data_IF_967062001586
#
_entry.id   IF_967062001586
#
_cell.length_a   1.000
_cell.length_b   1.000
_cell.length_c   1.000
_cell.angle_alpha   90.00
_cell.angle_beta   90.00
_cell.angle_gamma   90.00
#
_symmetry.space_group_name_H-M   'P 1'
#
loop_
_entity.id
_entity.type
_entity.pdbx_description
1 polymer ?
#
# COMPACT_ATOMS: atom_id res chain seq x y z
N UNK A 1 33.54 9.12 -0.47
CA UNK A 1 32.68 9.64 -1.95
C UNK A 1 33.20 10.97 -2.47
N UNK A 2 33.40 10.78 -3.99
CA UNK A 2 33.71 12.27 -4.39
C UNK A 2 32.54 12.60 -4.99
N UNK A 3 32.56 13.89 -4.58
CA UNK A 3 31.57 14.88 -5.18
C UNK A 3 31.49 14.48 -6.97
N UNK A 4 32.20 14.94 -7.22
CA UNK A 4 32.05 14.67 -9.02
C UNK A 4 31.75 13.25 -9.28
N UNK A 5 30.60 13.22 -10.02
CA UNK A 5 30.02 11.97 -11.09
C UNK A 5 28.95 11.30 -10.05
N UNK A 6 28.89 11.71 -8.77
CA UNK A 6 27.84 11.42 -7.62
C UNK A 6 26.50 12.17 -7.26
N UNK A 7 25.46 11.75 -8.42
CA UNK A 7 24.37 12.30 -8.09
C UNK A 7 23.44 12.45 -6.60
N UNK A 8 23.85 11.46 -5.98
CA UNK A 8 23.63 10.80 -4.42
C UNK A 8 24.03 12.47 -3.64
N UNK A 9 25.02 13.31 -3.99
CA UNK A 9 26.00 14.09 -3.08
C UNK A 9 25.24 15.41 -3.50
N UNK A 10 24.29 15.42 -4.36
CA UNK A 10 23.30 16.52 -4.27
C UNK A 10 22.18 16.58 -3.33
N UNK A 11 22.08 15.55 -2.44
CA UNK A 11 20.90 15.15 -1.37
C UNK A 11 21.41 15.20 -0.51
N UNK A 12 20.69 14.45 0.89
CA UNK A 12 21.00 14.30 2.43
C UNK A 12 20.97 13.34 2.25
N UNK A 13 21.92 12.29 1.88
CA UNK A 13 22.43 10.92 2.02
C UNK A 13 22.57 10.54 3.16
N UNK A 14 23.78 10.91 3.97
CA UNK A 14 24.44 10.64 5.15
C UNK A 14 24.03 10.16 5.77
N UNK A 15 22.63 10.93 6.48
CA UNK A 15 21.78 10.49 7.91
C UNK A 15 21.01 8.94 7.19
N UNK A 16 20.50 8.68 5.66
CA UNK A 16 19.89 7.52 5.81
C UNK A 16 20.82 6.70 5.26
N UNK A 17 22.36 6.76 4.94
CA UNK A 17 23.06 5.86 4.69
C UNK A 17 23.94 5.36 6.04
N UNK A 18 24.16 6.25 6.92
CA UNK A 18 24.27 5.78 8.03
C UNK A 18 22.94 4.80 8.91
N UNK A 19 21.66 5.02 8.94
CA UNK A 19 20.77 4.42 9.03
C UNK A 19 20.74 3.33 8.58
N UNK A 20 20.86 2.87 7.28
CA UNK A 20 21.09 2.21 6.32
C UNK A 20 21.83 0.89 6.95
N UNK A 21 22.97 1.45 7.33
CA UNK A 21 24.43 0.37 7.21
C UNK A 21 24.78 0.33 8.44
N UNK A 22 24.59 1.24 9.38
CA UNK A 22 25.07 1.04 10.79
C UNK A 22 24.95 -0.50 11.18
N UNK A 23 23.78 -1.23 11.06
CA UNK A 23 23.92 -2.64 11.49
C UNK A 23 24.58 -3.50 11.09
N UNK A 24 25.53 -3.02 9.77
CA UNK A 24 26.44 -3.95 8.91
C UNK A 24 28.07 -3.68 9.85
N UNK A 25 28.03 -2.73 10.64
CA UNK A 25 29.27 -2.44 11.35
C UNK A 25 29.82 -1.00 10.82
N UNK A 26 29.26 -0.58 9.93
CA UNK A 26 29.67 0.53 9.54
C UNK A 26 30.24 1.62 10.30
N UNK A 27 31.52 2.15 10.16
CA UNK A 27 32.18 2.77 11.17
C UNK A 27 32.71 4.22 10.72
N UNK A 28 33.00 4.52 9.78
CA UNK A 28 33.41 5.76 8.82
C UNK A 28 32.30 5.89 7.90
N UNK A 29 32.54 7.34 7.05
CA UNK A 29 31.97 7.67 6.18
C UNK A 29 32.23 8.67 5.48
N UNK A 30 33.18 9.25 3.99
CA UNK A 30 33.69 10.10 3.80
C UNK A 30 34.92 10.60 4.76
N UNK A 31 35.91 9.23 5.28
CA UNK A 31 36.42 9.85 6.23
C UNK A 31 36.98 10.26 8.05
N UNK A 32 35.38 10.63 7.80
CA UNK A 32 34.84 10.96 9.21
C UNK A 32 34.49 9.88 10.04
N UNK A 33 34.31 9.38 11.03
CA UNK A 33 33.93 8.80 11.92
C UNK A 33 32.24 9.46 12.55
N UNK A 34 31.62 7.40 12.07
CA UNK A 34 30.03 7.80 12.80
C UNK A 34 29.92 8.36 14.41
N UNK A 35 29.50 9.29 15.12
CA UNK A 35 29.39 9.01 16.46
C UNK A 35 28.23 7.98 16.78
N UNK A 36 27.69 7.59 18.36
CA UNK A 36 26.81 7.18 18.60
C UNK A 36 25.48 7.86 18.44
N UNK A 37 25.73 9.23 18.72
CA UNK A 37 24.66 10.46 18.47
C UNK A 37 24.66 10.27 16.84
N UNK A 38 24.93 10.42 16.11
CA UNK A 38 24.60 10.23 14.53
C UNK A 38 23.50 9.33 13.93
N UNK A 39 24.31 7.67 15.07
CA UNK A 39 23.55 6.53 14.43
C UNK A 39 22.23 6.85 15.48
N UNK A 40 22.47 7.43 16.43
CA UNK A 40 20.94 7.97 17.13
C UNK A 40 19.71 8.58 16.30
N UNK A 41 20.12 9.84 16.37
CA UNK A 41 19.71 10.60 15.08
C UNK A 41 19.19 10.06 13.63
N UNK A 42 19.73 9.58 13.31
CA UNK A 42 19.42 8.80 12.08
C UNK A 42 18.40 7.91 12.05
N UNK A 43 18.49 7.04 13.24
CA UNK A 43 17.83 6.17 13.21
C UNK A 43 16.24 6.56 14.16
N UNK A 44 16.08 7.57 14.71
CA UNK A 44 15.15 8.33 15.06
C UNK A 44 14.19 9.16 13.67
N UNK A 45 15.41 9.31 13.27
CA UNK A 45 14.74 10.57 11.53
C UNK A 45 13.56 9.06 11.02
N UNK A 46 14.38 7.79 10.78
CA UNK A 46 13.90 6.83 9.77
C UNK A 46 13.11 5.92 11.07
N UNK A 47 12.71 5.86 12.01
CA UNK A 47 12.32 5.00 12.59
C UNK A 47 10.63 4.49 12.22
N UNK A 48 9.89 5.43 10.96
CA UNK A 48 8.68 5.20 10.41
C UNK A 48 8.91 4.13 9.44
N UNK A 49 10.28 3.77 8.81
CA UNK A 49 10.70 2.84 8.05
C UNK A 49 10.74 1.55 8.00
N UNK A 50 11.17 1.65 9.69
CA UNK A 50 11.34 0.19 10.29
C UNK A 50 10.17 -0.34 11.35
N UNK A 51 9.05 0.62 11.10
CA UNK A 51 7.76 0.52 11.95
C UNK A 51 6.79 -0.02 10.54
N UNK A 52 6.99 0.42 9.68
CA UNK A 52 6.10 -0.09 8.22
C UNK A 52 6.43 -1.12 8.04
N UNK A 53 7.88 -1.46 7.49
CA UNK A 53 8.22 -2.61 7.25
C UNK A 53 7.73 -4.04 8.20
N UNK A 54 7.84 -3.69 9.45
CA UNK A 54 7.79 -4.85 10.43
C UNK A 54 6.01 -4.96 10.73
N UNK A 55 5.31 -4.10 10.46
CA UNK A 55 3.77 -3.71 9.99
C UNK A 55 3.45 -4.84 8.50
N UNK A 56 3.68 -4.91 7.39
CA UNK A 56 3.61 -4.67 6.40
C UNK A 56 3.92 -6.17 6.03
N UNK A 57 5.07 -6.76 6.33
CA UNK A 57 5.70 -7.87 5.87
C UNK A 57 5.11 -9.09 6.72
N UNK A 58 4.21 -9.82 5.23
CA UNK A 58 4.00 -11.03 5.95
C UNK A 58 4.80 -12.21 5.93
N UNK A 59 4.17 -13.20 7.52
CA UNK A 59 4.87 -14.37 7.80
C UNK A 59 5.12 -14.80 6.82
N UNK A 60 4.70 -15.39 5.45
CA UNK A 60 5.70 -16.18 4.88
C UNK A 60 6.83 -15.75 3.85
N UNK A 61 7.07 -13.90 4.17
CA UNK A 61 8.56 -13.49 4.04
C UNK A 61 9.30 -13.32 4.80
N UNK A 62 9.22 -13.04 5.77
CA UNK A 62 9.46 -12.75 7.04
C UNK A 62 10.13 -14.20 7.64
N UNK A 63 9.55 -15.41 7.78
CA UNK A 63 10.26 -16.69 8.20
C UNK A 63 11.37 -17.31 6.97
N UNK A 64 11.52 -16.84 5.62
CA UNK A 64 12.93 -17.29 5.59
C UNK A 64 13.83 -16.18 5.72
N UNK A 65 13.56 -14.86 5.99
CA UNK A 65 14.05 -13.74 6.03
C UNK A 65 15.17 -14.13 7.91
N UNK A 66 14.36 -14.17 8.66
CA UNK A 66 15.00 -14.96 9.94
C UNK A 66 15.57 -16.21 9.60
N UNK A 67 15.22 -17.17 9.11
CA UNK A 67 16.66 -18.12 8.23
C UNK A 67 17.51 -17.56 7.70
N UNK A 68 17.73 -16.90 6.93
CA UNK A 68 18.99 -15.80 6.31
C UNK A 68 20.06 -15.59 7.42
N UNK A 69 19.08 -14.69 8.42
CA UNK A 69 19.61 -14.22 9.32
C UNK A 69 20.20 -15.29 10.48
N UNK A 70 19.84 -16.60 10.37
CA UNK A 70 20.18 -17.51 11.03
C UNK A 70 19.45 -17.71 12.58
N UNK A 71 18.52 -16.94 12.60
CA UNK A 71 17.42 -16.84 14.11
C UNK A 71 16.22 -17.90 13.70
N UNK A 72 16.52 -19.07 14.63
CA UNK A 72 15.34 -19.65 14.88
C UNK A 72 14.00 -19.41 15.18
N UNK A 73 12.98 -19.98 14.88
CA UNK A 73 11.65 -19.11 15.36
C UNK A 73 11.11 -20.64 16.07
N UNK A 74 11.24 -21.44 17.12
CA UNK A 74 10.54 -22.87 17.85
C UNK A 74 9.32 -22.44 17.63
N UNK A 75 8.37 -23.40 16.85
CA UNK A 75 7.36 -23.18 16.41
C UNK A 75 6.30 -22.25 16.48
N UNK A 76 6.50 -21.31 16.68
CA UNK A 76 5.53 -20.28 16.61
C UNK A 76 5.88 -19.01 15.31
N UNK A 77 4.64 -18.27 15.36
CA UNK A 77 4.31 -17.65 13.92
C UNK A 77 5.82 -16.75 14.31
N UNK A 78 6.76 -16.21 13.21
CA UNK A 78 8.19 -15.52 13.08
C UNK A 78 7.53 -14.16 13.28
N UNK A 79 6.56 -13.74 13.10
CA UNK A 79 5.83 -12.38 13.86
C UNK A 79 5.92 -12.51 15.27
N UNK A 80 5.29 -13.32 16.01
CA UNK A 80 5.43 -13.26 17.38
C UNK A 80 6.36 -13.12 18.09
N UNK A 81 6.92 -14.21 17.43
CA UNK A 81 8.60 -14.01 18.12
C UNK A 81 9.49 -12.95 18.09
N UNK A 82 9.25 -12.17 16.65
CA UNK A 82 10.10 -10.70 16.59
C UNK A 82 9.53 -9.75 17.54
N UNK A 83 8.25 -9.77 17.76
CA UNK A 83 8.08 -8.86 18.84
C UNK A 83 8.26 -9.10 20.19
N UNK A 84 8.63 -10.57 20.64
CA UNK A 84 9.07 -10.18 21.73
C UNK A 84 10.90 -10.69 21.65
N UNK A 85 11.38 -10.55 20.71
CA UNK A 85 12.83 -10.48 21.05
C UNK A 85 13.50 -9.20 20.84
N UNK A 86 14.49 -8.92 21.31
CA UNK A 86 15.08 -7.64 21.98
C UNK A 86 14.67 -6.73 20.89
N UNK A 87 14.33 -4.97 21.34
CA UNK A 87 14.60 -3.91 20.34
C UNK A 87 15.52 -3.86 19.36
N UNK A 88 16.83 -4.22 19.72
CA UNK A 88 17.78 -3.60 18.97
C UNK A 88 17.99 -4.89 17.87
N UNK A 89 17.78 -5.94 18.11
CA UNK A 89 17.79 -7.59 17.15
C UNK A 89 16.13 -7.10 16.41
N UNK A 90 15.35 -6.87 16.77
CA UNK A 90 14.28 -6.26 15.64
C UNK A 90 14.43 -5.16 14.92
N UNK A 91 15.33 -4.15 15.54
CA UNK A 91 15.84 -2.99 14.63
C UNK A 91 16.43 -3.70 13.64
N UNK A 92 17.78 -4.67 13.47
CA UNK A 92 18.32 -4.84 12.47
C UNK A 92 17.52 -5.93 11.53
N UNK A 93 16.69 -6.43 11.91
CA UNK A 93 15.54 -7.12 11.29
C UNK A 93 14.82 -6.83 10.48
N UNK A 94 14.29 -5.34 11.06
CA UNK A 94 13.45 -4.14 10.30
C UNK A 94 14.49 -4.21 8.99
N UNK A 95 15.49 -3.67 9.12
CA UNK A 95 16.82 -2.88 8.35
C UNK A 95 17.23 -3.84 7.46
N UNK A 96 17.07 -5.21 7.47
CA UNK A 96 17.52 -5.86 6.84
C UNK A 96 15.65 -6.19 6.00
N UNK A 97 15.04 -6.59 6.49
CA UNK A 97 13.96 -6.58 5.45
C UNK A 97 13.46 -5.10 4.49
N UNK A 98 13.96 -4.14 4.89
CA UNK A 98 14.31 -3.39 4.12
C UNK A 98 14.40 -3.65 2.59
N UNK A 99 15.95 -3.98 3.15
CA UNK A 99 16.50 -4.08 1.80
C UNK A 99 16.01 -6.17 0.61
N UNK A 100 15.11 -6.66 1.60
CA UNK A 100 14.88 -7.67 1.37
C UNK A 100 14.56 -8.27 -0.45
N UNK A 101 15.09 -8.27 -1.23
CA UNK A 101 14.25 -8.34 -2.51
C UNK A 101 14.48 -10.58 -2.57
N UNK A 102 13.30 -10.70 -3.40
CA UNK A 102 13.13 -11.92 -3.31
C UNK A 102 14.28 -12.21 -4.38
N UNK A 103 14.96 -12.96 -3.98
CA UNK A 103 16.23 -13.13 -4.68
C UNK A 103 16.65 -13.64 -6.58
N UNK A 104 15.62 -14.34 -6.93
CA UNK A 104 15.08 -14.41 -8.68
C UNK A 104 13.59 -13.86 -8.54
N UNK A 105 13.15 -12.99 -9.00
CA UNK A 105 11.82 -12.50 -9.70
C UNK A 105 11.84 -13.00 -10.84
N UNK A 106 10.82 -14.46 -11.20
CA UNK A 106 10.71 -14.58 -12.19
C UNK A 106 10.10 -13.80 -13.22
N UNK A 107 10.25 -14.10 -14.36
CA UNK A 107 9.67 -13.18 -15.88
C UNK A 107 8.21 -13.07 -15.20
N UNK A 108 7.52 -14.61 -15.00
CA UNK A 108 6.06 -14.67 -14.10
C UNK A 108 5.94 -13.66 -13.34
N UNK A 109 6.58 -13.67 -12.12
CA UNK A 109 6.15 -12.65 -11.48
C UNK A 109 6.15 -11.55 -11.25
N UNK A 110 6.91 -10.79 -12.70
CA UNK A 110 7.17 -9.60 -12.85
C UNK A 110 5.27 -9.32 -13.86
N UNK A 111 5.52 -10.24 -14.81
CA UNK A 111 3.91 -10.50 -14.78
C UNK A 111 2.88 -10.66 -14.37
N UNK A 112 2.85 -11.19 -13.23
CA UNK A 112 1.48 -11.32 -12.24
C UNK A 112 1.89 -9.58 -11.40
N UNK A 113 2.75 -9.14 -10.99
CA UNK A 113 2.99 -7.83 -10.54
C UNK A 113 2.25 -6.79 -11.19
N UNK A 114 2.36 -6.86 -13.19
CA UNK A 114 1.81 -5.74 -13.56
C UNK A 114 0.24 -6.00 -13.41
N UNK A 115 -0.28 -7.27 -13.91
CA UNK A 115 -1.65 -7.74 -14.12
C UNK A 115 -2.32 -7.39 -12.55
N UNK A 116 -1.92 -7.33 -11.59
CA UNK A 116 -2.37 -7.49 -10.06
C UNK A 116 -2.27 -5.53 -10.58
N UNK A 117 -1.49 -4.58 -10.60
CA UNK A 117 -1.37 -3.32 -10.57
C UNK A 117 -2.57 -3.00 -11.28
N UNK A 118 -2.26 -3.35 -12.47
CA UNK A 118 -3.49 -2.83 -13.63
C UNK A 118 -4.87 -3.48 -13.03
N UNK A 119 -5.42 -4.49 -12.59
CA UNK A 119 -6.95 -5.32 -11.98
C UNK A 119 -6.68 -4.35 -10.71
N UNK A 120 -6.01 -4.02 -9.69
CA UNK A 120 -6.25 -2.87 -8.52
C UNK A 120 -6.85 -1.63 -9.22
N UNK A 121 -6.02 -0.52 -9.83
CA UNK A 121 -6.44 0.10 -10.69
C UNK A 121 -7.65 -0.02 -11.38
N UNK A 122 -8.22 -0.59 -11.57
CA UNK A 122 -9.67 -0.95 -12.40
C UNK A 122 -10.53 -1.07 -11.03
N UNK A 123 -10.18 -1.78 -10.27
CA UNK A 123 -11.05 -1.82 -8.72
C UNK A 123 -11.79 -0.99 -7.66
N UNK A 124 -10.12 0.18 -7.71
CA UNK A 124 -10.12 1.39 -7.12
C UNK A 124 -10.83 2.47 -8.38
N UNK A 125 -11.28 2.62 -9.44
CA UNK A 125 -11.86 3.09 -10.42
C UNK A 125 -13.24 3.16 -10.04
N UNK A 126 -13.52 1.59 -10.39
CA UNK A 126 -14.92 0.72 -10.54
C UNK A 126 -15.39 1.59 -8.88
N UNK A 127 -14.66 1.01 -8.03
CA UNK A 127 -15.14 1.78 -6.58
C UNK A 127 -15.49 2.95 -6.37
N UNK A 128 -14.62 4.19 -7.15
CA UNK A 128 -14.48 5.62 -6.80
C UNK A 128 -15.83 5.83 -7.74
N UNK A 129 -15.98 5.32 -8.69
CA UNK A 129 -16.99 5.77 -9.89
C UNK A 129 -18.50 4.88 -9.15
N UNK A 130 -18.64 4.15 -8.45
CA UNK A 130 -19.73 3.47 -7.46
C UNK A 130 -20.13 4.73 -6.54
N UNK A 131 -18.90 5.08 -5.20
CA UNK A 131 -18.71 6.08 -4.64
C UNK A 131 -19.92 7.32 -4.99
N UNK A 132 -19.46 7.84 -6.03
CA UNK A 132 -20.16 8.95 -6.69
C UNK A 132 -21.27 8.95 -7.18
N UNK A 133 -22.17 7.77 -8.07
CA UNK A 133 -23.03 7.14 -8.02
C UNK A 133 -23.83 6.97 -7.19
N UNK A 134 -23.26 6.35 -6.35
CA UNK A 134 -24.18 6.17 -4.57
C UNK A 134 -24.87 7.53 -4.17
N UNK A 135 -23.74 8.49 -4.57
CA UNK A 135 -23.92 9.47 -3.21
C UNK A 135 -25.27 10.54 -4.29
N UNK A 136 -24.79 10.93 -5.91
CA UNK A 136 -25.59 11.29 -6.61
C UNK A 136 -27.50 10.63 -6.26
N UNK A 137 -27.47 9.30 -6.41
CA UNK A 137 -28.73 8.73 -6.31
C UNK A 137 -29.04 9.34 -5.10
N UNK A 138 -28.65 9.19 -3.53
CA UNK A 138 -28.72 9.30 -2.63
C UNK A 138 -29.45 11.03 -2.47
N UNK A 139 -28.68 12.05 -3.20
CA UNK A 139 -29.22 13.13 -3.57
C UNK A 139 -30.84 13.92 -3.89
N UNK A 140 -30.80 12.54 -5.09
CA UNK A 140 -31.85 12.74 -6.42
C UNK A 140 -33.05 11.77 -5.86
N UNK A 141 -32.71 10.64 -4.77
CA UNK A 141 -33.79 9.73 -4.75
C UNK A 141 -34.96 9.96 -4.00
N UNK A 142 -34.85 11.25 -3.37
CA UNK A 142 -36.31 11.73 -3.02
C UNK A 142 -37.42 12.41 -4.06
N UNK A 143 -36.53 13.15 -5.42
CA UNK A 143 -37.08 13.91 -6.49
C UNK A 143 -37.52 12.62 -7.09
N UNK A 144 -36.80 11.59 -7.57
CA UNK A 144 -37.52 10.14 -8.61
C UNK A 144 -38.69 9.55 -8.16
N UNK A 145 -38.32 9.37 -6.44
CA UNK A 145 -39.37 8.73 -5.68
C UNK A 145 -41.14 9.60 -6.34
N UNK A 146 -40.90 11.02 -5.58
CA UNK A 146 -42.02 11.81 -6.18
C UNK A 146 -42.53 11.84 -7.62
N UNK A 147 -41.48 11.92 -8.77
CA UNK A 147 -41.32 11.95 -10.07
C UNK A 147 -42.24 10.87 -10.46
N UNK A 148 -41.91 9.60 -10.11
CA UNK A 148 -42.46 8.03 -9.96
C UNK A 148 -43.77 8.05 -9.45
N UNK A 149 -44.01 8.27 -8.85
CA UNK A 149 -45.28 8.46 -7.68
C UNK A 149 -46.16 9.63 -8.47
N UNK A 150 -45.81 10.53 -8.83
CA UNK A 150 -46.67 11.63 -9.57
C UNK A 150 -46.75 10.78 -11.02
N UNK A 151 -46.00 11.03 -11.59
CA UNK A 151 -46.33 9.88 -13.26
C UNK A 151 -47.45 8.47 -13.09
N UNK A 152 -47.39 8.07 -12.20
CA UNK A 152 -47.97 6.93 -12.68
C UNK A 152 -49.20 6.73 -11.33
N UNK A 153 -49.35 8.20 -10.83
CA UNK A 153 -50.89 7.79 -10.75
C UNK A 153 -51.61 9.20 -11.61
N UNK A 154 -50.60 9.89 -12.20
CA UNK A 154 -51.60 10.67 -13.46
C UNK A 154 -51.77 9.65 -14.46
N UNK A 155 -50.60 8.81 -14.93
CA UNK A 155 -51.17 7.56 -16.08
C UNK A 155 -52.71 7.04 -15.82
N UNK A 156 -52.68 6.32 -14.11
CA UNK A 156 -53.49 5.53 -13.78
C UNK A 156 -54.74 6.28 -13.60
N UNK A 157 -54.72 8.23 -13.79
CA UNK A 157 -55.81 9.09 -13.93
C UNK A 157 -56.67 9.14 -15.44
N UNK A 158 -55.73 8.86 -16.28
CA UNK A 158 -56.18 8.95 -17.50
C UNK A 158 -55.64 7.54 -18.10
N UNK A 159 -56.09 6.64 -18.18
CA UNK A 159 -55.81 5.43 -18.60
C UNK A 159 -56.12 5.42 -19.87
N UNK A 160 -57.20 6.16 -20.69
CA UNK A 160 -57.48 5.72 -21.97
C UNK A 160 -56.13 6.86 -23.13
N UNK A 161 -55.37 7.72 -21.98
CA UNK A 161 -54.15 8.36 -22.99
C UNK A 161 -53.05 7.90 -23.15
N UNK A 162 -52.91 7.50 -21.35
CA UNK A 162 -51.59 5.89 -21.49
C UNK A 162 -51.79 4.68 -22.59
N UNK A 163 -53.01 4.27 -21.98
CA UNK A 163 -53.14 3.10 -23.45
C UNK A 163 -52.60 3.52 -24.85
N UNK A 164 -53.18 4.32 -25.66
CA UNK A 164 -53.05 4.85 -26.57
C UNK A 164 -51.06 5.20 -26.88
N UNK A 165 -50.72 6.00 -26.16
CA UNK A 165 -49.25 6.38 -25.75
C UNK A 165 -48.65 4.93 -25.91
N UNK A 166 -48.93 4.41 -25.27
CA UNK A 166 -48.42 2.47 -25.27
C UNK A 166 -48.27 2.40 -26.31
N UNK A 167 -49.92 1.99 -27.33
CA UNK A 167 -49.90 1.40 -28.45
C UNK A 167 -49.21 1.95 -29.61
N UNK A 168 -48.58 3.16 -29.56
CA UNK A 168 -48.20 4.08 -30.13
C UNK A 168 -46.37 3.92 -30.39
N UNK A 169 -46.02 3.43 -28.51
CA UNK A 169 -44.67 3.15 -28.93
C UNK A 169 -44.48 1.97 -29.54
N UNK A 170 -45.42 1.12 -29.38
CA UNK A 170 -45.15 -0.79 -29.50
C UNK A 170 -45.54 -0.77 -31.32
N UNK A 171 -45.57 0.44 -31.79
CA UNK A 171 -45.63 0.63 -33.47
C UNK A 171 -44.33 1.18 -34.00
N UNK A 172 -43.56 1.48 -33.13
CA UNK A 172 -42.00 1.70 -33.54
C UNK A 172 -41.29 0.06 -33.23
#
# INVERSE_FOLDING_TARGET
>A
IHTEGNPICSKDWRSYAIYRLSHWGLRNINDEEISVEDMSAATEEFRGLSELVLWSLPDSLLQPLLSRLRLETSQQSARHWLWNADPALRTVVAKEALQWRRANLSQEDMLWRHKGKAYLGTLLDQTCSAVVKLRMLDEQWSTILRELVRDTLVDYSTLDAYMKQCMNNLKL
#
